data_IF_092544362372
#
_entry.id   IF_092544362372
#
_cell.length_a   1.000
_cell.length_b   1.000
_cell.length_c   1.000
_cell.angle_alpha   90.00
_cell.angle_beta   90.00
_cell.angle_gamma   90.00
#
_symmetry.space_group_name_H-M   'P 1'
#
loop_
_entity.id
_entity.type
_entity.pdbx_description
1 polymer ?
#
# COMPACT_ATOMS: atom_id res chain seq x y z
N UNK A 1 -15.39 -21.91 -21.25
CA UNK A 1 -14.31 -20.84 -21.06
C UNK A 1 -14.97 -19.86 -19.91
N UNK A 2 -14.49 -19.88 -18.92
CA UNK A 2 -14.40 -19.06 -17.85
C UNK A 2 -13.45 -18.03 -18.25
N UNK A 3 -13.58 -16.95 -18.35
CA UNK A 3 -12.93 -15.54 -19.08
C UNK A 3 -12.60 -15.11 -17.79
N UNK A 4 -11.32 -15.22 -17.49
CA UNK A 4 -10.52 -14.99 -16.53
C UNK A 4 -10.34 -13.16 -16.43
N UNK A 5 -11.27 -12.68 -15.94
CA UNK A 5 -11.63 -11.09 -15.88
C UNK A 5 -10.61 -10.95 -14.80
N UNK A 6 -10.26 -9.75 -14.95
CA UNK A 6 -8.70 -9.37 -13.94
C UNK A 6 -9.65 -8.45 -12.94
N UNK A 7 -9.46 -8.57 -11.81
CA UNK A 7 -10.25 -8.61 -10.73
C UNK A 7 -9.40 -7.53 -9.81
N UNK A 8 -8.35 -7.15 -9.93
CA UNK A 8 -7.44 -6.35 -8.74
C UNK A 8 -7.80 -4.99 -9.18
N UNK A 9 -7.39 -4.12 -7.84
CA UNK A 9 -7.38 -2.73 -7.50
C UNK A 9 -6.63 -1.97 -8.78
N UNK A 10 -6.62 -0.93 -9.53
CA UNK A 10 -5.70 -0.33 -10.34
C UNK A 10 -5.97 1.18 -9.98
N UNK A 11 -4.68 1.70 -10.55
CA UNK A 11 -4.64 3.08 -10.55
C UNK A 11 -5.42 4.00 -12.18
N UNK A 12 -6.55 5.02 -11.68
CA UNK A 12 -6.74 5.70 -12.93
C UNK A 12 -5.93 6.70 -13.15
N UNK A 13 -5.52 7.15 -14.12
CA UNK A 13 -4.14 8.78 -14.06
C UNK A 13 -4.72 9.59 -12.84
N UNK A 14 -5.79 9.74 -13.01
CA UNK A 14 -6.59 10.87 -11.37
C UNK A 14 -6.71 10.55 -10.36
N UNK A 15 -6.15 9.27 -9.94
CA UNK A 15 -6.41 8.40 -8.87
C UNK A 15 -5.00 8.32 -8.63
N UNK A 16 -3.84 8.28 -9.43
CA UNK A 16 -2.69 8.18 -9.30
C UNK A 16 -1.99 9.23 -9.40
N UNK A 17 -2.18 10.28 -9.76
CA UNK A 17 -2.45 11.88 -9.66
C UNK A 17 -2.64 12.26 -8.47
N UNK A 18 -3.57 12.01 -7.67
CA UNK A 18 -3.66 12.40 -6.20
C UNK A 18 -3.23 11.44 -5.28
N UNK A 19 -2.52 10.22 -5.17
CA UNK A 19 -2.11 9.57 -4.74
C UNK A 19 -0.26 10.36 -4.25
N UNK A 20 0.03 10.42 -5.87
CA UNK A 20 0.90 11.30 -5.44
C UNK A 20 0.77 12.53 -5.29
N UNK A 21 -0.10 13.86 -5.03
CA UNK A 21 -0.15 14.66 -4.14
C UNK A 21 -0.63 14.10 -2.60
N UNK A 22 -0.80 13.83 -2.63
CA UNK A 22 -1.29 13.18 -1.22
C UNK A 22 0.04 12.98 -0.17
N UNK A 23 0.82 11.89 -1.02
CA UNK A 23 2.55 11.51 -0.71
C UNK A 23 3.22 12.61 -0.68
N UNK A 24 3.40 13.59 -1.53
CA UNK A 24 3.82 14.69 -1.00
C UNK A 24 3.54 15.97 -0.26
N UNK A 25 2.11 16.01 -0.23
CA UNK A 25 1.63 16.47 1.40
C UNK A 25 2.13 16.36 2.69
N UNK A 26 2.19 14.51 2.36
CA UNK A 26 2.63 13.89 3.86
C UNK A 26 3.95 13.34 3.63
N UNK A 27 5.07 14.01 3.15
CA UNK A 27 6.26 13.54 2.55
C UNK A 27 6.98 13.47 3.73
N UNK A 28 6.30 14.66 4.65
CA UNK A 28 7.06 14.91 6.26
C UNK A 28 6.83 13.64 7.13
N UNK A 29 5.65 12.91 7.13
CA UNK A 29 5.17 11.49 7.98
C UNK A 29 6.37 10.79 7.26
N UNK A 30 6.17 10.21 6.04
CA UNK A 30 6.81 9.44 5.71
C UNK A 30 8.44 9.16 5.88
N UNK A 31 8.96 10.49 5.63
CA UNK A 31 10.62 10.86 6.32
C UNK A 31 10.42 10.36 8.11
N UNK A 32 9.94 10.90 8.57
CA UNK A 32 10.09 10.85 10.14
C UNK A 32 9.73 9.21 10.23
N UNK A 33 8.43 8.17 10.30
CA UNK A 33 8.46 7.23 9.89
C UNK A 33 9.56 6.09 9.92
N UNK A 34 10.27 6.42 8.58
CA UNK A 34 11.37 5.53 8.08
C UNK A 34 12.85 5.93 9.08
N UNK A 35 12.67 7.50 9.53
CA UNK A 35 13.93 7.87 10.43
C UNK A 35 13.60 7.83 11.99
N UNK A 36 12.59 7.76 12.66
CA UNK A 36 12.14 7.74 13.73
C UNK A 36 12.50 6.34 14.34
N UNK A 37 12.23 5.15 13.52
CA UNK A 37 12.45 4.43 14.28
C UNK A 37 11.48 3.65 15.18
N UNK A 38 10.20 4.30 15.43
CA UNK A 38 9.39 4.19 16.70
C UNK A 38 8.35 2.78 16.19
N UNK A 39 8.36 2.50 14.98
CA UNK A 39 7.78 1.61 14.34
C UNK A 39 9.34 0.52 13.73
N UNK A 40 9.26 -0.76 13.88
CA UNK A 40 10.54 -1.56 14.10
C UNK A 40 10.14 -2.00 12.81
N UNK A 41 11.07 -2.45 12.17
CA UNK A 41 11.36 -2.55 10.51
C UNK A 41 10.19 -3.85 10.41
N UNK A 42 10.05 -5.18 11.12
CA UNK A 42 9.59 -6.29 11.42
C UNK A 42 8.52 -6.18 11.34
N UNK A 43 8.30 -4.64 11.66
CA UNK A 43 6.45 -4.60 12.61
C UNK A 43 6.17 -3.98 10.84
N UNK A 44 7.09 -2.58 10.40
CA UNK A 44 6.78 -2.16 9.23
C UNK A 44 6.54 -3.38 7.85
N UNK A 45 7.39 -3.92 8.18
CA UNK A 45 6.84 -5.17 7.02
C UNK A 45 4.60 -6.18 7.44
N UNK A 46 5.24 -6.30 8.30
CA UNK A 46 3.97 -7.20 8.63
C UNK A 46 2.72 -5.62 7.96
N UNK A 47 2.73 -4.94 8.52
CA UNK A 47 1.79 -4.15 8.01
C UNK A 47 1.89 -3.94 6.96
N UNK A 48 2.68 -3.80 5.85
CA UNK A 48 2.74 -3.48 4.40
C UNK A 48 2.55 -5.02 3.73
N UNK A 49 2.55 -5.89 4.17
CA UNK A 49 2.02 -7.10 3.79
C UNK A 49 0.80 -7.43 3.94
N UNK A 50 0.32 -6.56 5.26
CA UNK A 50 -1.46 -6.85 5.79
C UNK A 50 -2.15 -5.89 4.57
N UNK A 51 -1.48 -5.24 4.20
CA UNK A 51 -2.50 -4.26 3.08
C UNK A 51 -2.16 -4.53 1.67
N UNK A 52 -0.83 -5.29 1.22
CA UNK A 52 -0.92 -6.24 -0.18
C UNK A 52 -1.56 -7.21 -0.02
N UNK A 53 -1.83 -8.22 0.98
CA UNK A 53 -2.79 -9.43 0.97
C UNK A 53 -3.75 -8.98 0.30
N UNK A 54 -4.56 -7.86 0.74
CA UNK A 54 -5.59 -7.01 0.50
C UNK A 54 -6.04 -6.55 -0.82
N UNK A 55 -4.90 -6.05 -1.55
CA UNK A 55 -5.01 -5.49 -2.87
C UNK A 55 -4.06 -6.43 -3.84
N UNK A 56 -3.77 -7.80 -3.24
CA UNK A 56 -2.85 -8.79 -4.45
C UNK A 56 -2.20 -8.67 -5.30
N UNK A 57 -1.00 -7.26 -4.80
CA UNK A 57 0.05 -7.26 -5.70
C UNK A 57 0.66 -8.22 -5.53
N UNK A 58 1.27 -8.74 -6.41
CA UNK A 58 1.92 -10.07 -6.33
C UNK A 58 3.77 -9.60 -6.40
N UNK A 59 4.07 -8.06 -7.25
CA UNK A 59 5.19 -8.21 -7.37
C UNK A 59 5.71 -7.37 -5.46
N UNK A 60 4.87 -6.86 -4.54
CA UNK A 60 4.83 -6.55 -3.70
C UNK A 60 4.83 -7.45 -2.55
N UNK A 61 4.23 -8.62 -3.07
CA UNK A 61 4.30 -9.69 -2.01
C UNK A 61 5.13 -10.11 -1.63
N UNK A 62 6.15 -10.44 -3.21
CA UNK A 62 7.42 -11.00 -3.38
C UNK A 62 8.26 -10.38 -2.55
N UNK A 63 8.50 -9.13 -3.20
CA UNK A 63 9.44 -7.99 -2.83
C UNK A 63 9.42 -7.55 -0.79
N UNK A 64 8.16 -7.66 -0.48
CA UNK A 64 8.20 -7.63 0.86
C UNK A 64 8.35 -9.06 1.75
N UNK A 65 8.04 -9.96 1.10
CA UNK A 65 7.85 -11.26 1.95
C UNK A 65 9.57 -11.09 2.03
N UNK A 66 10.38 -10.79 1.19
CA UNK A 66 11.86 -11.12 1.08
C UNK A 66 12.46 -10.10 2.51
N UNK A 67 11.69 -9.09 2.05
CA UNK A 67 11.95 -8.00 3.65
C UNK A 67 11.90 -8.26 4.83
N UNK A 68 10.71 -8.90 5.12
CA UNK A 68 10.26 -9.53 5.79
C UNK A 68 11.63 -10.25 6.74
N UNK A 69 11.74 -11.40 5.82
CA UNK A 69 12.74 -12.45 6.20
C UNK A 69 14.03 -11.65 6.22
N UNK A 70 14.47 -10.78 5.87
CA UNK A 70 15.74 -10.03 6.42
C UNK A 70 15.04 -9.10 7.45
N UNK A 71 14.66 -8.86 8.45
CA UNK A 71 14.52 -7.66 9.07
C UNK A 71 14.03 -9.06 10.34
N UNK A 72 13.78 -9.94 10.38
CA UNK A 72 13.56 -11.58 11.29
C UNK A 72 12.00 -11.86 11.19
N UNK A 73 11.30 -11.99 10.02
CA UNK A 73 9.95 -11.97 10.33
C UNK A 73 10.17 -13.43 9.36
N UNK A 74 9.59 -14.27 10.18
CA UNK A 74 9.60 -15.38 9.84
C UNK A 74 8.43 -15.83 8.90
N UNK A 75 8.78 -17.35 8.28
CA UNK A 75 8.28 -17.98 7.29
C UNK A 75 6.50 -18.07 7.55
N UNK A 76 6.16 -18.28 8.73
CA UNK A 76 5.51 -19.12 9.08
C UNK A 76 4.29 -17.38 10.00
N UNK A 77 4.43 -16.41 10.03
CA UNK A 77 3.59 -15.64 10.39
C UNK A 77 3.91 -14.62 9.16
N UNK A 78 4.77 -14.95 7.67
CA UNK A 78 4.09 -14.81 6.39
C UNK A 78 3.16 -14.90 6.08
N UNK A 79 2.93 -16.66 6.20
CA UNK A 79 1.74 -17.44 5.63
C UNK A 79 0.70 -16.84 6.51
N UNK A 80 0.74 -16.52 7.84
CA UNK A 80 -0.17 -16.36 8.63
C UNK A 80 -1.25 -15.20 8.10
N UNK A 81 0.18 -14.22 7.89
CA UNK A 81 -0.42 -12.69 7.30
C UNK A 81 -1.44 -13.67 6.13
N UNK A 82 -1.01 -14.03 4.85
CA UNK A 82 -1.79 -13.79 3.44
C UNK A 82 -3.10 -14.72 3.86
N UNK A 83 -2.88 -15.21 4.89
CA UNK A 83 -4.15 -16.02 5.33
C UNK A 83 -5.11 -15.84 5.90
N UNK A 84 -4.36 -14.61 6.37
CA UNK A 84 -5.70 -13.55 7.65
C UNK A 84 -5.33 -13.99 8.93
N UNK A 85 -4.61 -14.69 9.60
CA UNK A 85 -4.46 -15.02 10.66
C UNK A 85 -3.67 -14.49 11.38
N UNK A 86 -4.30 -14.20 12.75
CA UNK A 86 -4.20 -13.16 13.44
C UNK A 86 -3.54 -13.84 14.21
N UNK A 87 -3.62 -14.61 14.89
CA UNK A 87 -3.27 -15.67 16.29
C UNK A 87 -1.81 -15.78 16.23
N UNK A 88 -1.40 -15.89 14.67
CA UNK A 88 0.24 -16.24 14.60
C UNK A 88 1.07 -15.31 14.47
N UNK A 89 0.57 -13.79 15.04
CA UNK A 89 1.53 -12.62 14.92
C UNK A 89 1.16 -12.02 16.13
N UNK A 90 2.34 -11.13 16.21
CA UNK A 90 2.78 -10.30 17.94
C UNK A 90 1.07 -9.89 17.71
N UNK A 91 0.61 -10.29 19.70
CA UNK A 91 -0.55 -9.51 19.72
C UNK A 91 -0.33 -7.87 19.83
N UNK A 92 0.51 -7.45 20.40
CA UNK A 92 1.01 -5.97 20.08
C UNK A 92 0.29 -5.64 18.88
N UNK A 93 0.75 -6.06 17.50
CA UNK A 93 0.58 -5.62 16.08
C UNK A 93 -0.92 -5.84 15.78
N UNK A 94 -1.65 -6.61 16.19
CA UNK A 94 -2.72 -7.05 15.41
C UNK A 94 -4.11 -5.75 15.72
N UNK A 95 -3.92 -5.01 16.09
CA UNK A 95 -4.90 -3.51 15.82
C UNK A 95 -4.26 -2.91 14.41
N UNK A 96 -2.89 -2.32 14.10
CA UNK A 96 -2.81 -2.19 13.06
C UNK A 96 -2.54 -2.62 12.51
N UNK A 97 -2.83 -3.82 11.96
CA UNK A 97 -2.76 -4.97 10.98
C UNK A 97 -4.18 -5.05 10.52
N UNK A 98 -5.33 -5.37 11.88
CA UNK A 98 -6.58 -5.12 11.42
C UNK A 98 -7.10 -3.59 10.62
N UNK A 99 -6.36 -2.60 11.27
CA UNK A 99 -6.50 -1.22 10.45
C UNK A 99 -6.08 -1.08 9.42
N UNK A 100 -5.05 -1.49 9.31
CA UNK A 100 -3.90 -1.75 7.12
C UNK A 100 -4.57 -2.48 6.77
N UNK A 101 -5.45 -3.45 6.91
CA UNK A 101 -6.71 -4.68 6.16
C UNK A 101 -7.72 -3.53 5.77
N UNK A 102 -8.45 -2.80 6.72
CA UNK A 102 -9.36 -2.04 7.12
C UNK A 102 -9.25 -0.46 5.83
N UNK A 103 -8.02 -0.03 5.74
CA UNK A 103 -7.75 0.74 5.17
C UNK A 103 -7.70 0.48 3.45
N UNK A 104 -6.83 -0.93 3.54
CA UNK A 104 -6.77 -0.92 1.91
C UNK A 104 -8.61 -1.91 1.22
N UNK A 105 -9.33 -2.41 2.33
CA UNK A 105 -10.75 -2.79 1.54
C UNK A 105 -11.45 -1.35 1.49
N UNK A 106 -11.52 -0.54 2.38
CA UNK A 106 -12.50 1.23 2.31
C UNK A 106 -11.76 1.70 1.38
N UNK A 107 -10.81 1.53 0.48
CA UNK A 107 -10.31 1.78 -0.67
C UNK A 107 -9.47 3.64 0.57
N UNK A 108 -8.97 3.07 1.48
CA UNK A 108 -8.62 4.33 1.53
C UNK A 108 -9.19 5.06 2.51
N UNK A 109 -10.13 4.82 2.87
CA UNK A 109 -11.37 5.79 3.74
C UNK A 109 -11.63 4.88 5.00
N UNK A 110 -11.10 4.52 5.85
CA UNK A 110 -11.13 3.88 7.02
C UNK A 110 -12.32 4.43 7.98
N UNK A 111 -12.61 3.47 9.05
CA UNK A 111 -13.65 4.63 9.56
C UNK A 111 -13.11 5.19 11.15
N UNK A 112 -13.74 6.20 11.09
CA UNK A 112 -13.21 7.12 12.31
C UNK A 112 -12.55 6.20 13.22
N UNK A 113 -13.88 5.40 13.75
CA UNK A 113 -13.31 4.78 15.05
C UNK A 113 -12.06 3.87 14.86
N UNK A 114 -12.05 2.95 13.77
CA UNK A 114 -11.18 2.28 13.25
C UNK A 114 -9.84 3.14 13.74
N UNK A 115 -9.58 4.49 13.18
CA UNK A 115 -8.32 5.32 13.32
C UNK A 115 -8.00 5.57 15.14
N UNK A 116 -9.42 6.05 15.86
CA UNK A 116 -9.22 6.42 17.22
C UNK A 116 -8.66 5.30 17.85
N UNK A 117 -9.04 4.03 17.79
CA UNK A 117 -8.94 2.92 17.88
C UNK A 117 -7.35 2.62 17.53
N UNK A 118 -6.18 3.19 16.36
CA UNK A 118 -4.99 2.86 16.13
C UNK A 118 -4.42 4.35 17.12
N UNK A 119 -5.13 5.26 17.65
CA UNK A 119 -4.31 6.43 17.59
C UNK A 119 -4.41 5.97 19.68
N UNK A 120 -5.60 5.80 20.03
CA UNK A 120 -5.24 4.80 21.56
C UNK A 120 -4.40 3.51 21.81
N UNK A 121 -4.25 2.95 20.62
CA UNK A 121 -3.66 1.23 21.39
C UNK A 121 -2.38 2.34 21.38
N UNK A 122 -1.67 3.18 20.14
CA UNK A 122 -0.02 3.49 19.94
C UNK A 122 0.30 4.64 20.36
N UNK A 123 -0.44 5.69 20.25
CA UNK A 123 -0.28 7.21 20.70
C UNK A 123 -0.28 7.38 19.09
N UNK A 124 -0.63 8.94 18.93
CA UNK A 124 -0.61 9.88 17.54
C UNK A 124 -0.09 9.76 16.93
N UNK A 125 2.04 9.52 17.23
CA UNK A 125 3.08 9.55 16.47
C UNK A 125 3.22 8.17 15.78
N UNK A 126 2.62 7.39 16.39
CA UNK A 126 2.99 5.41 16.17
C UNK A 126 1.74 5.29 15.03
N UNK A 127 0.63 5.91 15.40
CA UNK A 127 -0.28 5.58 14.55
C UNK A 127 -0.20 6.54 13.15
N UNK A 128 0.30 7.87 12.96
CA UNK A 128 0.71 8.56 12.00
C UNK A 128 1.92 7.57 11.13
N UNK A 129 2.74 6.62 12.08
CA UNK A 129 3.94 6.35 10.59
C UNK A 129 3.52 4.86 10.38
N UNK A 130 2.10 4.61 11.10
CA UNK A 130 1.82 3.15 10.50
C UNK A 130 1.33 3.41 9.68
N UNK A 131 0.64 4.74 9.14
CA UNK A 131 -0.77 5.17 8.20
C UNK A 131 0.51 5.72 7.01
N UNK A 132 1.22 6.16 7.40
CA UNK A 132 2.89 6.47 6.40
C UNK A 132 3.27 5.14 5.86
N UNK A 133 3.43 4.25 6.04
CA UNK A 133 3.61 2.84 5.98
C UNK A 133 2.31 2.23 4.71
N UNK A 134 1.37 2.20 5.45
CA UNK A 134 -0.14 1.63 4.77
C UNK A 134 -0.24 2.79 3.52
N UNK A 135 0.08 4.41 3.17
CA UNK A 135 0.24 5.03 2.40
C UNK A 135 1.25 4.63 1.20
N UNK A 136 2.08 4.66 1.33
CA UNK A 136 3.20 3.99 0.54
C UNK A 136 3.41 2.58 0.45
N UNK A 137 2.66 1.46 0.92
CA UNK A 137 3.00 0.23 -0.06
C UNK A 137 1.21 0.20 -0.77
N UNK A 138 0.26 1.08 -0.38
CA UNK A 138 -0.92 1.24 -1.04
C UNK A 138 -0.44 1.79 -2.95
N UNK A 139 0.17 2.81 -2.98
CA UNK A 139 1.14 3.55 -4.06
C UNK A 139 1.65 2.26 -4.87
N UNK A 140 2.53 1.66 -4.03
CA UNK A 140 3.39 0.63 -4.61
C UNK A 140 2.38 -0.66 -5.42
N UNK A 141 1.22 -1.16 -4.47
CA UNK A 141 0.37 -1.95 -4.98
C UNK A 141 -0.63 -1.83 -6.17
N UNK A 142 -1.11 -0.77 -6.28
CA UNK A 142 -1.71 0.06 -7.21
C UNK A 142 -1.03 -0.01 -8.70
N UNK A 143 0.21 0.86 -8.09
CA UNK A 143 1.12 0.40 -9.39
C UNK A 143 1.31 -0.28 -10.01
N UNK A 144 2.03 -1.79 -9.23
CA UNK A 144 2.25 -3.06 -9.44
C UNK A 144 0.84 -3.53 -10.25
N UNK A 145 -0.03 -3.62 -9.84
CA UNK A 145 -1.61 -3.89 -10.05
C UNK A 145 -2.16 -3.44 -11.63
N UNK A 146 -1.63 -2.20 -12.04
CA UNK A 146 -1.45 -1.23 -12.84
C UNK A 146 -0.41 -2.21 -14.30
N UNK A 147 0.36 -2.17 -13.58
CA UNK A 147 1.16 -2.85 -14.69
C UNK A 147 0.65 -4.18 -14.97
N UNK A 148 0.62 -4.67 -14.00
CA UNK A 148 -0.33 -6.39 -14.12
C UNK A 148 -1.50 -6.11 -14.94
N UNK A 149 -2.74 -5.33 -14.73
CA UNK A 149 -3.54 -5.35 -15.73
C UNK A 149 -3.39 -4.97 -17.51
N UNK A 150 -1.79 -3.96 -17.33
CA UNK A 150 -1.27 -3.87 -18.96
C UNK A 150 -0.92 -5.13 -19.43
N UNK A 151 -0.38 -5.96 -18.67
CA UNK A 151 0.13 -7.08 -18.99
C UNK A 151 -1.12 -8.26 -19.27
N UNK A 152 -1.81 -8.72 -19.19
CA UNK A 152 -3.28 -9.29 -18.72
C UNK A 152 -3.94 -8.52 -20.07
N UNK A 153 -4.24 -7.31 -19.98
CA UNK A 153 -4.47 -6.77 -21.47
C UNK A 153 -3.75 -7.32 -23.08
N UNK A 154 -2.81 -6.96 -23.08
CA UNK A 154 -1.83 -7.54 -23.83
C UNK A 154 -2.41 -9.07 -23.97
N UNK A 155 -2.49 -9.92 -23.15
CA UNK A 155 -3.05 -11.83 -23.38
C UNK A 155 -4.41 -11.36 -23.81
N UNK A 156 -4.94 -10.48 -24.15
CA UNK A 156 -6.56 -10.60 -24.43
C UNK A 156 -7.79 -10.73 -23.04
N UNK A 157 -7.30 -10.61 -22.29
CA UNK A 157 -8.10 -10.67 -20.64
C UNK A 157 -7.99 -9.10 -19.90
N UNK A 158 -8.42 -7.86 -20.67
CA UNK A 158 -8.52 -6.54 -20.16
C UNK A 158 -9.30 -6.56 -18.87
N UNK A 159 -8.50 -5.44 -18.00
CA UNK A 159 -8.76 -4.85 -16.47
C UNK A 159 -10.33 -4.81 -16.18
N UNK A 160 -11.32 -4.83 -16.09
CA UNK A 160 -12.53 -3.90 -15.57
C UNK A 160 -12.52 -2.73 -15.14
N UNK A 161 -12.84 -1.65 -15.70
CA UNK A 161 -12.81 -0.50 -15.14
C UNK A 161 -11.34 0.60 -15.21
N UNK A 162 -10.26 -0.29 -15.97
CA UNK A 162 -9.72 0.18 -16.49
C UNK A 162 -9.39 0.19 -18.27
N UNK A 163 -8.12 1.08 -18.84
CA UNK A 163 -8.36 1.30 -20.53
C UNK A 163 -6.87 1.30 -20.46
N UNK A 164 -6.32 1.04 -22.19
CA UNK A 164 -5.47 1.08 -22.06
C UNK A 164 -4.34 2.06 -22.23
N UNK A 165 -5.45 3.35 -22.02
CA UNK A 165 -4.68 4.71 -21.97
C UNK A 165 -4.45 5.11 -20.52
N UNK A 166 -4.96 4.44 -19.70
CA UNK A 166 -5.15 4.82 -18.16
C UNK A 166 -4.15 4.12 -17.42
N UNK A 167 -4.08 3.02 -18.12
CA UNK A 167 -2.70 1.85 -18.08
C UNK A 167 -1.08 2.60 -18.17
N UNK A 168 -1.22 2.75 -19.81
CA UNK A 168 -0.12 3.43 -19.99
C UNK A 168 0.19 4.82 -19.33
N UNK A 169 -1.29 5.48 -19.32
CA UNK A 169 -0.72 6.87 -18.58
C UNK A 169 -0.29 6.64 -17.56
N UNK A 170 -0.43 5.94 -16.41
CA UNK A 170 0.27 5.85 -15.15
C UNK A 170 1.17 5.44 -15.19
N UNK A 171 1.38 4.29 -15.63
CA UNK A 171 2.61 3.66 -15.56
C UNK A 171 3.82 4.81 -16.16
N UNK A 172 3.35 5.65 -17.51
CA UNK A 172 4.46 6.55 -17.89
C UNK A 172 4.43 7.77 -17.13
N UNK A 173 3.26 7.88 -16.21
CA UNK A 173 2.93 9.18 -15.76
C UNK A 173 4.10 9.45 -14.27
N UNK A 174 4.48 7.89 -13.86
CA UNK A 174 5.43 8.94 -12.90
C UNK A 174 6.83 9.30 -13.29
N UNK A 175 6.86 9.34 -15.00
CA UNK A 175 8.16 10.18 -15.30
C UNK A 175 8.16 11.65 -15.40
N UNK A 176 6.57 11.98 -15.35
CA UNK A 176 6.07 13.04 -15.27
C UNK A 176 5.23 14.10 -14.50
N UNK A 177 4.31 13.50 -14.01
CA UNK A 177 3.67 13.27 -12.56
C UNK A 177 4.23 13.61 -11.08
N UNK A 178 5.54 12.82 -10.87
CA UNK A 178 6.06 13.24 -9.52
C UNK A 178 6.91 14.02 -9.79
N UNK A 179 7.96 14.49 -10.71
CA UNK A 179 8.62 15.40 -10.75
C UNK A 179 7.95 17.36 -10.61
N UNK A 180 6.40 17.15 -11.85
CA UNK A 180 5.70 18.06 -11.64
C UNK A 180 5.32 18.57 -10.21
N UNK A 181 5.08 17.25 -9.60
CA UNK A 181 4.72 17.95 -7.93
C UNK A 181 5.85 17.73 -7.13
N UNK A 182 6.82 17.45 -7.03
CA UNK A 182 7.95 18.02 -6.23
C UNK A 182 8.12 19.33 -6.38
N UNK A 183 7.93 19.90 -7.90
CA UNK A 183 8.45 21.39 -8.28
C UNK A 183 7.00 22.16 -7.51
N UNK A 184 5.67 21.67 -7.59
CA UNK A 184 4.55 22.14 -6.79
C UNK A 184 4.91 22.22 -5.50
N UNK A 185 5.56 21.57 -5.19
CA UNK A 185 5.32 21.63 -3.52
C UNK A 185 6.82 22.05 -3.24
N UNK A 186 7.83 22.22 -3.66
CA UNK A 186 9.12 22.91 -3.59
C UNK A 186 8.72 24.64 -3.33
N UNK A 187 7.66 25.03 -4.51
CA UNK A 187 7.55 26.32 -5.10
C UNK A 187 6.41 26.64 -3.73
N UNK A 188 5.44 25.81 -2.95
CA UNK A 188 4.89 26.06 -1.82
C UNK A 188 5.55 26.23 -0.48
N UNK A 189 6.32 25.62 -0.07
CA UNK A 189 6.77 25.56 0.85
C UNK A 189 8.08 26.26 1.16
#
# INVERSE_FOLDING_TARGET
>A
MMQTTFNKRTFTVGSFSAAIDDMFDHLGDMRAATRQHRISKAFAERVMMAVTQVNGCRYCDFGHARMALKVGVTQAEIDALRLGDLQALPEAEAVAILFAQHYAESRGEPDPAAWEQLVATYGADRAQDIMAYIRMITIGNLYGNTFDALLSRLRGHPARGSSVVQEIGVLLGGLVIVPINAVKHWLRG
#
